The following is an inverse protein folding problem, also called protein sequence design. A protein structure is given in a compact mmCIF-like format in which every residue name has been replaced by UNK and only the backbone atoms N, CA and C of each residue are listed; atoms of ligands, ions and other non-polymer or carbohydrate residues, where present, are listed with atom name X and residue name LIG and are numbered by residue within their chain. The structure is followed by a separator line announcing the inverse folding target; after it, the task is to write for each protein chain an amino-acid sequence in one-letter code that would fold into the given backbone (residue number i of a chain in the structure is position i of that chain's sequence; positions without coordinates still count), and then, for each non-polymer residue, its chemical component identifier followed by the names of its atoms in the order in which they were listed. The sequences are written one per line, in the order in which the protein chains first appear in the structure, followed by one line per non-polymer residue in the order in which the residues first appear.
data_IF_454204611586
#
_entry.id   IF_454204611586
#
_cell.length_a   1.000
_cell.length_b   1.000
_cell.length_c   1.000
_cell.angle_alpha   90.00
_cell.angle_beta   90.00
_cell.angle_gamma   90.00
#
_symmetry.space_group_name_H-M   'P 1'
#
loop_
_entity.id
_entity.type
_entity.pdbx_description
1 polymer ?
#
# COMPACT_ATOMS: atom_id res chain seq x y z
N UNK A 1 66.37 -21.77 0.21
CA UNK A 1 65.88 -21.79 1.79
C UNK A 1 64.84 -20.93 2.14
N UNK A 2 63.56 -21.13 2.11
CA UNK A 2 62.57 -20.08 2.45
C UNK A 2 62.02 -20.44 3.75
N UNK A 3 61.63 -19.07 4.37
CA UNK A 3 61.36 -18.51 5.65
C UNK A 3 59.70 -18.52 5.73
N UNK A 4 59.19 -19.31 6.71
CA UNK A 4 57.69 -19.54 7.00
C UNK A 4 56.58 -18.13 7.24
N UNK A 5 55.87 -18.17 6.58
CA UNK A 5 55.17 -17.24 6.70
C UNK A 5 54.36 -16.80 8.22
N UNK A 6 54.59 -15.91 8.72
CA UNK A 6 54.42 -15.68 9.78
C UNK A 6 52.63 -15.31 10.23
N UNK A 7 51.68 -16.30 10.85
CA UNK A 7 50.73 -16.26 11.32
C UNK A 7 50.37 -14.93 12.01
N UNK A 8 49.68 -13.88 12.27
CA UNK A 8 49.99 -13.42 13.57
C UNK A 8 48.19 -12.90 13.21
N UNK A 9 47.13 -13.03 13.80
CA UNK A 9 47.04 -12.75 15.35
C UNK A 9 46.44 -11.51 15.37
N UNK A 10 45.27 -11.19 15.27
CA UNK A 10 44.40 -9.41 15.34
C UNK A 10 42.91 -10.04 15.02
N UNK A 11 42.22 -10.00 16.26
CA UNK A 11 40.23 -10.31 15.93
C UNK A 11 40.40 -9.02 14.96
N UNK A 12 39.83 -9.51 13.50
CA UNK A 12 39.19 -8.95 12.57
C UNK A 12 37.99 -8.37 13.58
N UNK A 13 38.05 -7.57 13.88
CA UNK A 13 36.83 -6.84 14.14
C UNK A 13 36.28 -6.19 13.25
N UNK A 14 35.56 -6.52 12.09
CA UNK A 14 34.80 -6.40 11.18
C UNK A 14 34.01 -5.59 11.69
N UNK A 15 33.89 -4.42 12.28
CA UNK A 15 32.48 -3.18 12.55
C UNK A 15 31.54 -3.49 11.33
N UNK A 16 30.54 -4.25 10.76
CA UNK A 16 29.44 -3.83 10.06
C UNK A 16 28.93 -2.66 10.95
N UNK A 17 29.55 -1.68 10.37
CA UNK A 17 28.67 -0.51 10.44
C UNK A 17 27.17 -1.34 9.63
N UNK A 18 26.56 -1.68 11.33
CA UNK A 18 25.03 -2.07 10.93
C UNK A 18 24.79 -0.71 10.41
N UNK A 19 24.28 -0.60 8.97
CA UNK A 19 23.45 0.18 8.21
C UNK A 19 22.17 -0.16 8.94
N UNK A 20 22.21 0.57 10.23
CA UNK A 20 20.85 1.08 10.66
C UNK A 20 19.96 1.54 9.71
N UNK A 21 19.38 0.35 8.88
CA UNK A 21 17.85 0.88 8.64
C UNK A 21 17.25 1.22 9.43
N UNK A 22 17.45 2.51 8.76
CA UNK A 22 16.33 3.75 9.02
C UNK A 22 14.98 3.30 8.53
N UNK A 23 14.41 2.32 9.10
CA UNK A 23 12.72 2.07 8.64
C UNK A 23 12.28 3.41 9.20
N UNK A 24 12.40 4.41 8.58
CA UNK A 24 11.74 5.84 8.52
C UNK A 24 10.21 4.82 8.96
N UNK A 25 9.44 4.80 9.98
CA UNK A 25 8.46 4.15 10.28
C UNK A 25 7.92 5.74 9.17
N UNK A 26 7.28 5.33 7.96
CA UNK A 26 6.32 6.16 7.29
C UNK A 26 4.82 5.94 7.53
N UNK A 27 4.76 6.97 8.39
CA UNK A 27 3.61 7.52 9.43
C UNK A 27 2.46 6.99 8.32
N UNK A 28 2.01 5.74 8.40
CA UNK A 28 0.90 4.96 7.45
C UNK A 28 -0.32 4.13 8.15
N UNK A 29 -1.08 4.61 7.62
CA UNK A 29 -2.21 4.04 7.78
C UNK A 29 -2.77 2.48 7.62
N UNK A 30 -3.40 1.81 8.55
CA UNK A 30 -3.72 0.22 8.87
C UNK A 30 -4.88 0.00 8.56
N UNK A 31 -5.41 -1.09 8.09
CA UNK A 31 -6.67 -1.64 8.04
C UNK A 31 -8.07 -0.79 7.52
N UNK A 32 -8.99 -1.80 7.08
CA UNK A 32 -10.28 -1.13 6.02
C UNK A 32 -10.54 0.13 5.82
N UNK A 33 -10.87 0.55 7.82
CA UNK A 33 -11.75 1.55 8.00
C UNK A 33 -10.86 2.84 7.52
N UNK A 34 -9.63 2.77 7.12
CA UNK A 34 -8.63 3.66 6.86
C UNK A 34 -8.15 3.94 5.55
N UNK A 35 -8.82 3.27 4.63
CA UNK A 35 -8.25 2.63 3.29
C UNK A 35 -8.01 3.91 2.52
N UNK A 36 -7.27 4.36 1.63
CA UNK A 36 -7.28 5.51 0.99
C UNK A 36 -8.50 5.68 -0.21
N UNK A 37 -8.58 6.92 -0.09
CA UNK A 37 -9.97 7.21 -1.44
C UNK A 37 -9.60 6.20 -2.71
N UNK A 38 -10.57 6.09 -3.33
CA UNK A 38 -10.44 5.42 -4.73
C UNK A 38 -11.16 5.93 -5.87
N UNK A 39 -10.64 5.65 -6.66
CA UNK A 39 -11.44 5.70 -8.11
C UNK A 39 -12.05 4.29 -8.43
N UNK A 40 -13.01 3.98 -8.88
CA UNK A 40 -14.28 2.91 -8.74
C UNK A 40 -14.40 3.21 -10.41
N UNK A 41 -15.09 2.04 -11.42
CA UNK A 41 -15.54 2.46 -12.60
C UNK A 41 -17.07 2.28 -11.82
N UNK A 42 -18.28 2.72 -12.59
CA UNK A 42 -19.38 2.22 -12.28
C UNK A 42 -19.82 1.26 -12.90
N UNK A 43 -20.77 0.63 -12.58
CA UNK A 43 -21.06 -1.04 -13.45
C UNK A 43 -22.20 -0.47 -14.08
N UNK A 44 -22.59 0.94 -14.08
CA UNK A 44 -23.58 1.24 -15.13
C UNK A 44 -23.51 1.89 -16.48
N UNK A 45 -22.91 2.67 -15.99
CA UNK A 45 -22.13 3.87 -16.84
C UNK A 45 -21.23 3.77 -17.20
N UNK A 46 -20.34 2.93 -16.58
CA UNK A 46 -18.99 2.69 -17.00
C UNK A 46 -18.11 4.19 -17.17
N UNK A 47 -18.49 4.96 -15.86
CA UNK A 47 -18.13 6.11 -15.41
C UNK A 47 -16.93 6.04 -14.69
N UNK A 48 -15.87 7.37 -13.91
CA UNK A 48 -15.33 7.01 -12.89
C UNK A 48 -16.02 7.30 -11.77
N UNK A 49 -15.86 6.91 -10.95
CA UNK A 49 -16.73 7.44 -9.48
C UNK A 49 -15.46 7.39 -8.13
N UNK A 50 -15.49 8.34 -7.56
CA UNK A 50 -14.61 9.04 -6.55
C UNK A 50 -15.11 8.76 -4.95
N UNK A 51 -14.83 7.68 -4.76
CA UNK A 51 -15.61 7.50 -2.85
C UNK A 51 -14.01 7.79 -2.77
N UNK A 52 -14.82 9.02 -1.76
CA UNK A 52 -13.39 9.69 -0.67
C UNK A 52 -12.61 8.81 0.50
N UNK A 53 -13.60 7.83 1.00
CA UNK A 53 -13.14 7.06 1.95
C UNK A 53 -14.14 5.51 2.35
N UNK A 54 -13.92 4.72 3.01
CA UNK A 54 -14.21 3.77 2.84
C UNK A 54 -15.56 2.92 3.63
N UNK A 55 -15.96 4.33 4.28
CA UNK A 55 -18.03 4.55 5.12
C UNK A 55 -18.43 5.55 3.85
N UNK A 56 -17.94 6.06 2.92
CA UNK A 56 -18.60 6.90 1.86
C UNK A 56 -19.38 5.84 1.46
N UNK A 57 -20.80 6.84 1.07
CA UNK A 57 -21.41 5.54 0.29
C UNK A 57 -20.80 5.74 -1.84
N UNK A 58 -21.11 5.21 -2.37
CA UNK A 58 -20.59 4.98 -3.72
C UNK A 58 -21.47 5.94 -4.78
N UNK A 59 -21.79 7.23 -4.83
CA UNK A 59 -22.13 7.91 -5.49
C UNK A 59 -21.91 8.03 -7.08
N UNK A 60 -22.35 7.43 -8.18
CA UNK A 60 -21.91 7.72 -9.69
C UNK A 60 -22.79 9.01 -10.02
N UNK A 61 -21.64 10.19 -10.80
CA UNK A 61 -22.27 11.38 -10.90
C UNK A 61 -22.99 11.83 -12.01
N UNK A 62 -22.73 10.58 -13.22
CA UNK A 62 -23.36 10.04 -14.24
C UNK A 62 -24.69 9.80 -14.31
N UNK A 63 -24.90 8.51 -14.04
CA UNK A 63 -26.14 8.05 -13.64
C UNK A 63 -26.95 8.14 -12.67
N UNK A 64 -25.97 8.26 -10.62
CA UNK A 64 -26.80 8.59 -10.08
C UNK A 64 -27.31 7.13 -9.29
N UNK A 65 -26.99 6.16 -9.81
CA UNK A 65 -26.88 5.32 -8.65
C UNK A 65 -26.02 5.45 -7.49
N UNK A 66 -26.67 4.77 -6.50
CA UNK A 66 -26.58 4.68 -5.17
C UNK A 66 -25.79 3.14 -4.87
N UNK A 67 -24.58 3.27 -4.23
CA UNK A 67 -24.00 1.66 -4.48
C UNK A 67 -23.66 1.86 -2.73
N UNK A 68 -23.65 1.30 -2.08
CA UNK A 68 -23.46 0.59 -1.08
C UNK A 68 -21.48 0.26 -0.47
N UNK A 69 -21.04 1.27 1.17
CA UNK A 69 -19.73 0.86 0.72
C UNK A 69 -19.21 -0.30 0.74
N UNK A 70 -20.06 -1.34 0.99
CA UNK A 70 -20.14 -2.84 1.24
C UNK A 70 -19.64 -3.69 -0.24
N UNK A 71 -20.44 -2.82 -1.53
CA UNK A 71 -20.58 -3.34 -3.15
C UNK A 71 -18.90 -3.00 -3.19
N UNK A 72 -17.94 -2.43 -2.85
CA UNK A 72 -16.66 -1.93 -3.30
C UNK A 72 -15.96 -3.39 -3.81
N UNK A 73 -15.86 -4.49 -3.19
CA UNK A 73 -15.58 -5.78 -3.99
C UNK A 73 -16.15 -6.14 -5.20
N UNK A 74 -17.32 -6.01 -5.44
CA UNK A 74 -17.64 -5.97 -6.79
C UNK A 74 -17.26 -5.04 -7.92
N UNK A 75 -16.52 -4.09 -7.73
CA UNK A 75 -16.83 -2.76 -8.32
C UNK A 75 -15.05 -2.91 -8.45
N UNK A 76 -15.15 -2.54 -10.04
CA UNK A 76 -13.68 -2.45 -10.80
C UNK A 76 -12.97 -1.07 -10.01
N UNK A 77 -12.00 -1.45 -9.45
CA UNK A 77 -10.94 -0.74 -9.14
C UNK A 77 -9.84 -0.12 -10.03
N UNK A 78 -10.08 0.86 -10.61
CA UNK A 78 -9.31 1.64 -11.20
C UNK A 78 -7.52 2.43 -10.53
N UNK A 79 -7.62 2.97 -9.56
CA UNK A 79 -6.71 3.35 -8.10
C UNK A 79 -7.12 3.86 -7.26
N UNK A 80 -5.94 3.49 -6.24
CA UNK A 80 -6.35 4.36 -4.80
C UNK A 80 -5.48 5.81 -5.14
N UNK A 81 -5.83 6.59 -4.24
CA UNK A 81 -5.12 7.77 -4.09
C UNK A 81 -4.70 8.23 -2.89
N UNK A 82 -3.40 8.74 -2.95
CA UNK A 82 -2.70 9.20 -1.60
C UNK A 82 -3.86 10.92 -0.62
N UNK A 83 -3.98 10.03 0.43
CA UNK A 83 -5.13 11.38 1.10
C UNK A 83 -3.87 12.62 1.66
N UNK A 84 -3.15 12.28 1.77
CA UNK A 84 -2.31 13.66 2.09
C UNK A 84 -1.44 14.53 0.13
N UNK A 85 -1.01 13.76 -0.44
CA UNK A 85 -0.87 14.44 -2.26
C UNK A 85 -1.65 14.01 -3.07
N UNK A 86 -2.67 13.28 -2.76
CA UNK A 86 -3.56 13.04 -3.97
C UNK A 86 -2.99 12.45 -5.42
N UNK A 87 -1.95 12.11 -5.29
CA UNK A 87 -1.10 11.24 -6.19
C UNK A 87 -1.54 9.90 -6.14
N UNK A 88 -1.78 8.98 -7.33
CA UNK A 88 -2.22 8.19 -7.83
C UNK A 88 -0.95 6.88 -6.83
N UNK A 89 -1.44 5.92 -5.95
CA UNK A 89 -0.66 5.12 -5.30
C UNK A 89 -0.61 3.47 -6.24
N UNK A 90 0.95 3.09 -6.10
CA UNK A 90 0.46 1.85 -6.13
C UNK A 90 0.05 1.04 -5.50
N UNK A 91 -0.33 0.07 -6.08
CA UNK A 91 -1.34 -0.93 -4.87
C UNK A 91 -1.12 -2.06 -5.46
N UNK A 92 -1.35 -3.22 -4.76
CA UNK A 92 -1.24 -4.46 -4.92
C UNK A 92 -2.19 -5.79 -4.23
N UNK A 93 -2.56 -7.00 -4.50
CA UNK A 93 -2.87 -8.24 -3.84
C UNK A 93 -1.53 -8.55 -3.29
N UNK A 94 -1.52 -9.30 -1.92
CA UNK A 94 -0.80 -10.43 -1.12
C UNK A 94 -1.69 -11.38 -1.70
N UNK A 95 -2.50 -11.65 -1.35
CA UNK A 95 -3.28 -13.23 -1.49
C UNK A 95 -4.47 -13.43 -2.45
N UNK A 96 -4.34 -12.82 -4.11
CA UNK A 96 -5.62 -12.13 -5.15
C UNK A 96 -6.90 -13.72 -4.59
N UNK A 97 -6.46 -14.90 -3.81
CA UNK A 97 -7.06 -15.96 -4.22
C UNK A 97 -8.24 -15.62 -3.03
N UNK A 98 -8.04 -14.97 -2.12
CA UNK A 98 -8.43 -14.56 -0.85
C UNK A 98 -9.38 -13.41 -0.54
N UNK A 99 -8.80 -12.21 -1.17
CA UNK A 99 -9.26 -10.89 -0.96
C UNK A 99 -9.43 -10.48 -2.85
N UNK A 100 -10.61 -10.49 -2.86
CA UNK A 100 -10.80 -9.16 -4.03
C UNK A 100 -10.75 -7.77 -4.26
N UNK A 101 -9.99 -7.31 -2.52
CA UNK A 101 -9.70 -6.08 -2.97
C UNK A 101 -8.15 -5.80 -2.39
N UNK A 102 -7.72 -4.84 -2.62
CA UNK A 102 -6.24 -3.94 -2.62
C UNK A 102 -6.06 -4.36 -1.16
N UNK A 103 -5.00 -5.23 -1.14
CA UNK A 103 -4.22 -5.49 0.55
C UNK A 103 -2.96 -4.41 0.82
N UNK A 104 -2.84 -3.92 0.21
CA UNK A 104 -1.86 -2.40 0.50
C UNK A 104 -1.44 -1.36 -1.03
N UNK A 105 -1.60 -0.51 -0.39
CA UNK A 105 -1.09 0.91 -1.35
C UNK A 105 0.25 1.53 -1.22
N UNK A 106 0.99 1.82 -1.86
CA UNK A 106 2.14 2.98 -1.58
C UNK A 106 2.26 3.89 -2.19
N UNK A 107 2.29 5.43 -1.29
CA UNK A 107 2.44 6.54 -2.64
C UNK A 107 4.17 6.98 -3.02
N UNK A 108 4.09 6.79 -4.44
CA UNK A 108 5.67 6.78 -4.82
C UNK A 108 5.84 8.50 -4.68
N UNK A 109 5.34 9.04 -3.63
CA UNK A 109 5.25 10.80 -3.89
C UNK A 109 6.03 11.23 -2.39
N UNK A 110 5.28 10.74 -1.89
CA UNK A 110 5.12 11.32 -0.39
C UNK A 110 5.27 10.09 0.66
N UNK A 111 5.58 8.64 0.20
CA UNK A 111 6.19 7.86 0.57
C UNK A 111 5.34 7.00 1.64
N UNK A 112 3.74 7.87 1.75
CA UNK A 112 3.07 7.30 2.55
C UNK A 112 2.08 5.97 2.12
N UNK A 113 2.36 4.99 3.23
CA UNK A 113 1.82 3.61 3.30
C UNK A 113 0.44 3.04 3.82
N UNK A 114 -0.34 2.56 2.92
CA UNK A 114 -1.67 2.46 3.64
C UNK A 114 -1.35 0.51 3.38
N UNK A 115 -1.24 -0.76 5.07
CA UNK A 115 -1.98 -1.99 4.66
C UNK A 115 -3.18 -2.15 5.30
N UNK A 116 -3.99 -3.38 4.64
CA UNK A 116 -4.78 -3.88 5.19
C UNK A 116 -4.80 -4.69 5.89
N UNK A 117 -5.13 -4.60 7.33
CA UNK A 117 -4.62 -5.69 8.74
C UNK A 117 -5.44 -6.57 8.75
N UNK A 118 -4.96 -8.11 8.41
CA UNK A 118 -5.82 -9.00 8.81
C UNK A 118 -5.73 -9.45 10.38
N UNK A 119 -7.01 -9.31 11.27
CA UNK A 119 -7.04 -9.79 12.44
C UNK A 119 -7.04 -11.77 11.92
N UNK A 120 -6.48 -12.17 12.43
CA UNK A 120 -6.23 -13.58 12.16
C UNK A 120 -6.92 -13.81 14.05
#
# INVERSE_FOLDING_TARGET
MLAPLRVGDGPNEFRLSSVETHTTTLDGDTGWAYRPPATLRCPECATDIIQGGPREPIDCPTCAVDLSPERFADLELLALRCPLCRTRMQHGRRHPETFDVPEWATCPNCQYHWEFKHFY
#
